data_IF_802602496888
#
_entry.id   IF_802602496888
#
_cell.length_a   1.000
_cell.length_b   1.000
_cell.length_c   1.000
_cell.angle_alpha   90.00
_cell.angle_beta   90.00
_cell.angle_gamma   90.00
#
_symmetry.space_group_name_H-M   'P 1'
#
loop_
_entity.id
_entity.type
_entity.pdbx_description
1 polymer ?
#
# COMPACT_ATOMS: atom_id res chain seq x y z
N UNK A 1 32.55 37.04 -36.20
CA UNK A 1 31.39 37.04 -35.43
C UNK A 1 30.22 35.84 -35.62
N UNK A 2 30.55 35.18 -36.94
CA UNK A 2 29.38 34.37 -37.73
C UNK A 2 29.75 32.90 -37.42
N UNK A 3 31.13 32.86 -37.65
CA UNK A 3 32.40 31.57 -37.36
C UNK A 3 32.31 30.90 -35.79
N UNK A 4 32.64 31.84 -34.86
CA UNK A 4 32.73 31.45 -33.94
C UNK A 4 31.33 30.65 -33.22
N UNK A 5 30.09 31.88 -33.39
CA UNK A 5 29.36 31.10 -33.25
C UNK A 5 28.49 29.80 -33.61
N UNK A 6 28.94 29.26 -35.02
CA UNK A 6 29.06 28.09 -35.41
C UNK A 6 30.03 27.06 -34.85
N UNK A 7 30.85 27.43 -34.48
CA UNK A 7 32.02 26.49 -34.01
C UNK A 7 31.36 26.05 -32.35
N UNK A 8 31.13 27.46 -31.77
CA UNK A 8 30.58 26.73 -30.46
C UNK A 8 29.18 25.76 -30.35
N UNK A 9 28.15 26.20 -31.81
CA UNK A 9 26.76 25.07 -31.78
C UNK A 9 27.39 23.64 -32.60
N UNK A 10 28.69 24.02 -32.73
CA UNK A 10 28.90 22.41 -33.54
C UNK A 10 29.45 21.68 -32.19
N UNK A 11 30.53 22.42 -31.49
CA UNK A 11 30.83 21.81 -29.78
C UNK A 11 29.47 21.01 -28.62
N UNK A 12 28.58 22.19 -28.98
CA UNK A 12 27.51 21.85 -28.02
C UNK A 12 26.54 20.73 -28.81
N UNK A 13 26.86 20.69 -29.88
CA UNK A 13 25.92 19.08 -30.77
C UNK A 13 26.63 18.06 -30.53
N UNK A 14 27.55 18.14 -30.11
CA UNK A 14 28.78 17.27 -29.79
C UNK A 14 28.81 16.86 -28.04
N UNK A 15 29.06 18.09 -27.51
CA UNK A 15 28.94 18.02 -26.39
C UNK A 15 28.30 19.18 -25.79
N UNK A 16 27.04 18.68 -25.20
CA UNK A 16 26.30 19.58 -24.30
C UNK A 16 26.21 20.11 -23.01
N UNK A 17 27.14 19.11 -22.60
CA UNK A 17 28.16 19.88 -21.22
C UNK A 17 28.88 21.26 -21.34
N UNK A 18 29.41 21.49 -22.64
CA UNK A 18 30.25 22.72 -22.55
C UNK A 18 29.02 24.13 -22.42
N UNK A 19 27.56 23.79 -22.45
CA UNK A 19 27.13 24.73 -21.97
C UNK A 19 27.07 25.70 -20.72
N UNK A 20 27.74 24.98 -19.88
CA UNK A 20 28.30 25.45 -18.31
C UNK A 20 29.46 26.51 -18.20
N UNK A 21 30.08 26.51 -19.71
CA UNK A 21 31.46 27.27 -20.06
C UNK A 21 31.02 28.42 -20.60
N UNK A 22 30.22 28.82 -20.85
CA UNK A 22 29.49 29.73 -22.32
C UNK A 22 28.75 30.72 -21.17
N UNK A 23 29.16 31.97 -21.08
CA UNK A 23 28.57 32.78 -20.44
C UNK A 23 27.26 33.76 -21.17
N UNK A 24 26.46 33.78 -20.76
CA UNK A 24 25.37 34.44 -21.70
C UNK A 24 24.86 33.39 -22.68
N UNK A 25 24.54 32.05 -22.65
CA UNK A 25 24.22 30.96 -24.07
C UNK A 25 23.37 31.55 -24.46
N UNK A 26 22.98 31.71 -26.03
CA UNK A 26 21.62 32.04 -27.14
C UNK A 26 20.42 31.05 -26.15
N UNK A 27 19.48 31.30 -26.80
CA UNK A 27 18.48 30.40 -26.86
C UNK A 27 18.58 29.19 -27.84
N UNK A 28 19.37 29.29 -28.82
CA UNK A 28 19.64 28.44 -29.88
C UNK A 28 20.47 27.41 -29.39
N UNK A 29 21.23 28.02 -28.21
CA UNK A 29 22.62 27.18 -27.44
C UNK A 29 22.23 26.10 -26.13
N UNK A 30 21.18 27.03 -25.92
CA UNK A 30 20.22 26.67 -24.53
C UNK A 30 19.38 25.06 -25.18
N UNK A 31 18.69 25.29 -26.67
CA UNK A 31 18.03 24.29 -26.69
C UNK A 31 18.74 23.45 -27.41
N UNK A 32 19.53 23.65 -27.57
CA UNK A 32 20.57 22.30 -27.96
C UNK A 32 20.94 21.50 -26.96
N UNK A 33 21.23 22.53 -26.03
CA UNK A 33 21.83 21.27 -24.49
C UNK A 33 20.58 20.61 -24.15
N UNK A 34 19.28 21.70 -23.46
CA UNK A 34 18.25 20.83 -23.05
C UNK A 34 17.68 19.82 -23.72
N UNK A 35 18.02 19.53 -25.08
CA UNK A 35 16.86 18.54 -26.14
C UNK A 35 17.72 16.96 -25.09
N UNK A 36 19.54 17.57 -25.57
CA UNK A 36 20.34 16.45 -25.14
C UNK A 36 19.93 16.20 -23.61
N UNK A 37 20.32 16.57 -22.72
CA UNK A 37 20.10 16.49 -21.22
C UNK A 37 19.52 17.70 -20.89
N UNK A 38 17.76 17.37 -20.51
CA UNK A 38 17.26 18.16 -19.57
C UNK A 38 17.83 18.83 -18.33
N UNK A 39 18.89 17.95 -17.71
CA UNK A 39 19.37 18.23 -16.72
C UNK A 39 20.52 19.30 -16.62
N UNK A 40 21.06 20.05 -17.95
CA UNK A 40 21.61 20.94 -18.03
C UNK A 40 20.97 22.52 -18.14
N UNK A 41 19.30 22.25 -17.64
CA UNK A 41 18.74 23.00 -17.67
C UNK A 41 19.37 24.31 -15.83
N UNK A 42 19.92 23.41 -15.19
CA UNK A 42 20.75 24.34 -14.16
C UNK A 42 21.94 24.60 -13.93
N UNK A 43 22.51 24.88 -15.29
CA UNK A 43 23.28 25.78 -16.05
C UNK A 43 22.77 27.22 -16.79
N UNK A 44 21.47 27.04 -17.08
CA UNK A 44 21.02 28.50 -18.14
C UNK A 44 20.39 29.07 -16.95
N UNK A 45 21.20 30.65 -16.88
CA UNK A 45 20.47 31.69 -15.95
C UNK A 45 19.17 31.79 -16.82
N UNK A 46 18.14 32.02 -15.98
CA UNK A 46 16.92 32.92 -16.22
C UNK A 46 16.23 32.14 -17.76
N UNK A 47 16.33 31.06 -17.89
CA UNK A 47 15.76 30.10 -19.04
C UNK A 47 14.44 30.32 -19.49
N UNK A 48 13.98 30.78 -20.67
CA UNK A 48 12.82 31.12 -21.46
C UNK A 48 12.00 29.65 -20.97
N UNK A 49 10.16 30.21 -21.13
CA UNK A 49 9.20 28.65 -20.60
C UNK A 49 9.72 27.48 -22.12
N UNK A 50 9.83 28.13 -23.29
CA UNK A 50 10.22 27.39 -24.03
C UNK A 50 11.28 26.58 -23.81
N UNK A 51 12.22 26.77 -23.39
CA UNK A 51 13.28 26.09 -22.98
C UNK A 51 13.48 25.51 -22.10
N UNK A 52 12.70 25.64 -20.40
CA UNK A 52 12.23 24.94 -19.91
C UNK A 52 11.35 23.79 -19.96
N UNK A 53 10.16 23.64 -20.92
CA UNK A 53 9.61 22.86 -21.33
C UNK A 53 10.31 21.65 -22.10
N UNK A 54 11.09 22.41 -22.89
CA UNK A 54 12.07 21.40 -23.74
C UNK A 54 12.91 20.35 -22.58
N UNK A 55 13.33 21.31 -21.80
CA UNK A 55 13.95 20.32 -20.47
C UNK A 55 13.18 19.25 -20.04
N UNK A 56 12.32 19.86 -19.20
CA UNK A 56 10.96 18.97 -18.66
C UNK A 56 10.26 17.54 -19.86
N UNK A 57 10.73 17.70 -21.33
CA UNK A 57 10.51 16.65 -21.95
C UNK A 57 11.86 15.58 -22.53
N UNK A 58 12.65 16.22 -22.62
CA UNK A 58 14.09 15.93 -22.33
C UNK A 58 14.38 14.98 -20.96
N UNK A 59 14.03 15.69 -19.49
CA UNK A 59 14.33 14.72 -18.42
C UNK A 59 13.17 15.76 -17.62
N UNK A 60 11.57 14.87 -17.45
CA UNK A 60 11.14 15.39 -15.90
C UNK A 60 11.28 15.97 -14.53
N UNK A 61 12.66 15.19 -14.41
CA UNK A 61 13.70 15.63 -12.70
C UNK A 61 14.21 17.38 -13.29
N UNK A 62 13.84 17.38 -14.04
CA UNK A 62 14.53 18.90 -14.52
C UNK A 62 13.45 20.25 -13.99
N UNK A 63 12.65 19.62 -13.68
CA UNK A 63 11.46 20.86 -12.52
C UNK A 63 11.91 21.35 -11.49
N UNK A 64 13.22 20.45 -10.88
CA UNK A 64 13.96 20.76 -9.53
C UNK A 64 14.81 22.48 -10.00
N UNK A 65 14.98 22.68 -11.07
CA UNK A 65 15.94 23.55 -11.46
C UNK A 65 14.85 24.79 -12.34
N UNK A 66 13.44 24.92 -12.46
CA UNK A 66 12.47 25.36 -12.72
C UNK A 66 12.07 26.41 -11.32
N UNK A 67 12.64 27.66 -10.95
CA UNK A 67 12.65 28.43 -9.81
C UNK A 67 10.81 28.51 -9.38
N UNK A 68 10.01 28.67 -10.74
CA UNK A 68 8.64 28.94 -10.68
C UNK A 68 8.12 28.36 -11.42
N UNK A 69 7.90 26.76 -11.59
CA UNK A 69 7.30 25.99 -12.15
C UNK A 69 5.75 26.57 -12.63
N UNK A 70 5.27 26.37 -13.83
CA UNK A 70 3.44 26.07 -14.21
C UNK A 70 3.12 25.34 -13.78
N UNK A 71 1.82 25.51 -13.40
CA UNK A 71 0.88 24.26 -13.50
C UNK A 71 0.51 23.02 -14.33
N UNK A 72 0.79 23.69 -15.33
CA UNK A 72 0.99 22.67 -16.89
C UNK A 72 2.16 21.58 -16.80
N UNK A 73 3.48 22.63 -16.81
CA UNK A 73 4.99 21.98 -16.12
C UNK A 73 4.66 21.22 -15.15
N UNK A 74 4.11 21.53 -13.92
CA UNK A 74 3.94 20.38 -12.79
C UNK A 74 3.17 19.10 -13.69
N UNK A 75 1.91 19.59 -14.06
CA UNK A 75 1.02 18.53 -14.17
C UNK A 75 1.69 17.25 -14.70
N UNK A 76 2.07 18.04 -16.28
CA UNK A 76 3.14 17.49 -17.11
C UNK A 76 3.68 16.21 -16.39
N UNK A 77 4.93 16.81 -15.83
CA UNK A 77 5.79 16.11 -14.87
C UNK A 77 5.19 14.64 -14.04
N UNK A 78 4.17 15.07 -13.13
CA UNK A 78 3.25 14.35 -12.62
C UNK A 78 3.10 13.12 -12.97
N UNK A 79 2.26 13.38 -14.30
CA UNK A 79 1.75 12.47 -15.28
C UNK A 79 2.71 11.39 -15.83
N UNK A 80 4.03 11.83 -15.91
CA UNK A 80 5.19 11.04 -16.01
C UNK A 80 5.60 10.50 -14.96
N UNK A 81 5.54 10.65 -14.06
CA UNK A 81 6.15 9.91 -12.98
C UNK A 81 5.45 11.01 -11.80
N UNK A 82 4.40 10.03 -10.55
CA UNK A 82 4.28 10.49 -9.58
C UNK A 82 5.25 11.01 -8.50
N UNK A 83 6.18 10.71 -8.68
CA UNK A 83 7.49 10.99 -7.85
C UNK A 83 8.03 12.25 -7.84
N UNK A 84 7.67 12.69 -9.17
CA UNK A 84 8.00 14.23 -9.23
C UNK A 84 7.48 15.53 -8.68
N UNK A 85 6.59 14.90 -7.84
CA UNK A 85 5.93 15.65 -6.39
C UNK A 85 7.17 16.24 -5.73
N UNK A 86 7.78 15.33 -5.32
CA UNK A 86 8.88 15.72 -4.34
C UNK A 86 9.82 17.18 -4.67
N UNK A 87 9.68 17.24 -5.89
CA UNK A 87 10.69 18.37 -6.50
C UNK A 87 10.14 19.62 -6.53
N UNK A 88 8.10 19.49 -6.39
CA UNK A 88 7.47 20.28 -6.75
C UNK A 88 7.43 21.21 -5.38
N UNK A 89 7.39 22.09 -4.89
CA UNK A 89 7.45 23.32 -3.42
C UNK A 89 5.78 23.28 -3.82
N UNK A 90 5.25 23.07 -2.63
CA UNK A 90 3.92 23.42 -1.87
C UNK A 90 3.11 22.96 -3.43
N UNK A 91 3.02 21.67 -3.44
CA UNK A 91 2.49 21.30 -4.73
C UNK A 91 0.71 21.37 -4.42
N UNK A 92 0.26 21.50 -5.48
CA UNK A 92 -1.32 21.64 -5.32
C UNK A 92 -2.00 20.34 -4.68
N UNK A 93 -3.35 20.66 -4.55
CA UNK A 93 -4.47 19.29 -3.53
C UNK A 93 -4.49 18.71 -5.10
N UNK A 94 -5.01 19.01 -5.73
CA UNK A 94 -5.32 18.31 -7.16
C UNK A 94 -3.89 17.74 -7.78
N UNK A 95 -2.48 18.31 -7.63
CA UNK A 95 -1.42 17.55 -8.35
C UNK A 95 -1.57 16.15 -7.08
N UNK A 96 -1.06 16.72 -6.13
CA UNK A 96 -1.09 15.60 -5.02
C UNK A 96 -1.86 14.36 -5.70
N UNK A 97 -2.94 14.62 -5.77
CA UNK A 97 -4.33 13.97 -5.79
C UNK A 97 -3.82 12.54 -7.36
N UNK A 98 -3.39 13.42 -8.41
CA UNK A 98 -2.77 12.85 -9.36
C UNK A 98 -1.98 11.69 -8.95
N UNK A 99 -0.92 12.89 -8.23
CA UNK A 99 0.18 11.41 -8.06
C UNK A 99 -0.38 10.23 -7.51
N UNK A 100 -1.48 10.68 -6.28
CA UNK A 100 -2.06 9.30 -5.69
C UNK A 100 -2.77 8.37 -6.38
N UNK A 101 -3.45 8.60 -7.55
CA UNK A 101 -4.24 7.78 -8.83
C UNK A 101 -2.89 7.38 -9.14
N UNK A 102 -1.73 7.81 -9.52
CA UNK A 102 -0.97 6.61 -10.00
C UNK A 102 -0.06 5.59 -8.88
N UNK A 103 0.09 6.41 -7.88
CA UNK A 103 0.47 5.59 -6.72
C UNK A 103 0.34 6.05 -5.13
N UNK A 104 -0.15 4.90 -4.32
CA UNK A 104 -1.20 5.80 -3.65
C UNK A 104 0.30 5.50 -2.24
N UNK A 105 1.47 5.55 -2.42
CA UNK A 105 2.62 6.07 -1.54
C UNK A 105 2.91 7.43 -1.56
N UNK A 106 2.09 8.34 -2.90
CA UNK A 106 2.53 9.52 -2.92
C UNK A 106 1.73 10.69 -1.59
N UNK A 107 0.79 9.53 -1.10
CA UNK A 107 0.66 9.97 0.19
C UNK A 107 1.12 10.78 0.98
N UNK A 108 2.75 10.16 1.19
CA UNK A 108 3.41 10.90 2.36
C UNK A 108 4.09 12.11 1.60
N UNK A 109 3.88 12.91 0.76
CA UNK A 109 3.58 14.24 0.19
C UNK A 109 2.62 15.07 0.36
N UNK A 110 1.42 14.56 0.97
CA UNK A 110 0.27 15.25 1.22
C UNK A 110 0.15 15.17 2.79
N UNK A 111 0.40 16.65 3.59
CA UNK A 111 0.05 17.06 4.67
C UNK A 111 -1.00 17.25 5.58
N UNK A 112 -1.31 16.33 6.19
CA UNK A 112 -2.66 16.17 7.11
C UNK A 112 -3.92 16.04 5.45
N UNK A 113 -4.03 14.63 4.90
CA UNK A 113 -4.95 14.32 4.11
C UNK A 113 -6.06 13.80 4.55
N UNK A 114 -7.05 14.83 4.16
CA UNK A 114 -8.53 14.20 4.33
C UNK A 114 -8.68 12.91 4.01
N UNK A 115 -9.75 12.07 5.08
CA UNK A 115 -10.06 10.25 4.92
C UNK A 115 -10.14 9.93 3.81
N UNK A 116 -10.98 10.80 2.88
CA UNK A 116 -10.95 10.51 1.81
C UNK A 116 -9.59 10.25 0.54
N UNK A 117 -8.52 10.81 1.01
CA UNK A 117 -7.60 10.81 0.28
C UNK A 117 -6.56 9.52 0.58
N UNK A 118 -6.77 9.62 2.00
CA UNK A 118 -6.40 8.30 3.08
C UNK A 118 -7.10 7.10 2.35
N UNK A 119 -8.06 7.26 1.95
CA UNK A 119 -8.80 5.94 1.63
C UNK A 119 -8.39 5.90 0.01
N UNK A 120 -8.27 6.71 -0.89
CA UNK A 120 -7.55 6.27 -1.88
C UNK A 120 -5.89 5.56 -1.72
N UNK A 121 -5.25 6.13 -1.41
CA UNK A 121 -4.21 6.17 -1.06
C UNK A 121 -4.05 4.28 -0.84
N UNK A 122 -4.35 3.98 0.23
CA UNK A 122 -5.10 2.37 0.43
C UNK A 122 -5.14 1.73 -0.10
N UNK A 123 -6.66 2.24 -1.06
CA UNK A 123 -7.17 1.80 -2.11
C UNK A 123 -6.04 1.33 -3.15
N UNK A 124 -4.97 1.94 -3.30
CA UNK A 124 -4.20 2.09 -4.75
C UNK A 124 -3.26 1.18 -4.38
N UNK A 125 -2.78 1.49 -3.11
CA UNK A 125 -1.63 0.40 -2.19
C UNK A 125 -2.46 0.49 -0.94
N UNK A 126 -2.48 -0.85 -0.42
CA UNK A 126 -2.41 -0.92 0.85
C UNK A 126 -1.95 -0.36 1.84
N UNK A 127 -0.13 -0.52 1.49
CA UNK A 127 0.91 -0.68 2.53
C UNK A 127 1.02 0.50 2.61
N UNK A 128 0.59 1.81 1.96
CA UNK A 128 0.27 3.06 1.81
C UNK A 128 -0.16 4.29 3.77
N UNK A 129 -0.65 2.88 3.94
CA UNK A 129 -0.79 2.71 5.46
C UNK A 129 0.33 3.60 6.38
N UNK A 130 1.45 2.72 5.86
CA UNK A 130 2.61 3.61 6.67
C UNK A 130 3.46 4.46 6.28
N UNK A 131 2.70 5.32 5.33
CA UNK A 131 2.88 6.99 5.39
C UNK A 131 1.95 8.25 5.72
N UNK A 132 0.76 7.25 6.62
CA UNK A 132 -0.35 8.05 6.95
C UNK A 132 -0.27 8.23 8.88
N UNK A 133 -0.08 9.50 8.92
CA UNK A 133 0.80 9.46 10.48
C UNK A 133 -0.70 9.26 11.40
N UNK A 134 -1.78 9.58 11.24
CA UNK A 134 -3.10 9.77 11.92
C UNK A 134 -3.85 9.02 10.57
N UNK A 135 -4.15 7.51 10.29
CA UNK A 135 -5.05 7.07 9.83
C UNK A 135 -6.25 6.98 10.74
N UNK A 136 -7.51 7.35 9.68
CA UNK A 136 -9.06 7.11 10.77
C UNK A 136 -8.81 5.52 10.96
N UNK A 137 -10.00 5.23 11.92
CA UNK A 137 -10.61 3.85 11.94
C UNK A 137 -11.22 3.58 10.93
N UNK A 138 -11.86 3.93 10.02
CA UNK A 138 -12.03 3.64 8.50
C UNK A 138 -10.88 3.26 7.78
N UNK A 139 -10.23 3.72 7.53
CA UNK A 139 -8.25 3.80 6.75
C UNK A 139 -8.17 2.88 7.17
N UNK A 140 -8.02 2.54 8.18
CA UNK A 140 -7.22 1.07 9.21
C UNK A 140 -8.12 -0.26 8.67
N UNK A 141 -9.00 -0.11 9.21
CA UNK A 141 -10.15 -0.94 8.64
C UNK A 141 -10.00 -1.42 7.22
N UNK A 142 -10.38 -0.91 6.34
CA UNK A 142 -10.19 -0.37 4.69
C UNK A 142 -8.46 -1.26 4.34
N UNK A 143 -7.22 -0.48 4.69
CA UNK A 143 -6.42 -1.29 4.29
C UNK A 143 -5.92 -3.15 4.91
N UNK A 144 -6.72 -3.80 6.17
CA UNK A 144 -6.74 -4.56 6.45
C UNK A 144 -7.09 -5.74 5.85
N UNK A 145 -9.08 -5.19 5.16
CA UNK A 145 -9.92 -5.81 3.99
C UNK A 145 -9.26 -6.06 3.04
N UNK A 146 -8.21 -5.03 2.29
CA UNK A 146 -7.50 -5.08 1.19
C UNK A 146 -6.66 -6.16 1.38
N UNK A 147 -5.66 -6.50 2.55
CA UNK A 147 -4.19 -6.73 2.65
C UNK A 147 -4.52 -7.13 4.50
N UNK A 148 -4.69 -8.47 4.81
CA UNK A 148 -4.81 -8.41 5.80
C UNK A 148 -3.15 -8.25 7.03
N UNK A 149 -2.12 -8.30 6.22
CA UNK A 149 -0.70 -8.00 6.62
C UNK A 149 -0.62 -6.63 6.75
N UNK A 150 -1.32 -5.55 6.39
CA UNK A 150 -1.28 -4.11 6.55
C UNK A 150 -1.41 -3.70 8.00
N UNK A 151 -1.84 -4.68 9.09
CA UNK A 151 -2.06 -4.54 10.55
C UNK A 151 -0.44 -4.40 10.95
N UNK A 152 0.11 -5.75 10.03
CA UNK A 152 1.81 -4.51 10.62
C UNK A 152 2.88 -3.19 10.72
N UNK A 153 1.86 -2.42 9.55
CA UNK A 153 1.97 -0.75 9.66
C UNK A 153 0.82 -0.16 10.68
N UNK A 154 0.16 -0.83 11.27
CA UNK A 154 -1.08 -0.14 12.71
C UNK A 154 -0.62 0.58 13.67
N UNK A 155 -0.63 0.94 13.84
CA UNK A 155 0.13 1.46 15.26
C UNK A 155 -1.17 0.69 16.25
N UNK A 156 -1.07 0.13 17.45
CA UNK A 156 -2.62 0.59 18.04
C UNK A 156 -3.96 0.08 17.31
N UNK A 157 -3.92 -1.32 16.50
CA UNK A 157 -4.94 -1.44 15.47
C UNK A 157 -5.94 -1.92 16.78
N UNK A 158 -7.54 -1.04 16.57
CA UNK A 158 -8.53 -1.16 17.36
C UNK A 158 -8.65 -2.77 17.38
N UNK A 159 -9.64 -3.47 18.00
CA UNK A 159 -10.04 -4.91 17.93
C UNK A 159 -10.79 -5.21 16.55
N UNK A 160 -11.54 -4.08 16.58
CA UNK A 160 -12.11 -4.21 14.64
C UNK A 160 -11.19 -4.68 13.93
N UNK A 161 -10.59 -3.98 13.37
CA UNK A 161 -9.24 -3.79 12.98
C UNK A 161 -8.66 -5.01 12.84
N UNK A 162 -7.79 -6.00 14.24
CA UNK A 162 -7.69 -6.76 14.67
C UNK A 162 -7.87 -8.02 14.19
N UNK A 163 -9.56 -8.25 14.61
CA UNK A 163 -10.30 -9.35 14.27
C UNK A 163 -10.39 -9.35 12.19
N UNK A 164 -10.51 -8.68 11.96
CA UNK A 164 -10.75 -8.18 10.58
C UNK A 164 -9.27 -8.97 9.70
N UNK A 165 -8.15 -8.67 10.51
CA UNK A 165 -6.89 -9.26 10.45
C UNK A 165 -7.14 -10.62 10.30
N UNK A 166 -6.95 -10.90 11.27
CA UNK A 166 -6.91 -12.67 12.07
C UNK A 166 -8.26 -13.11 11.49
N UNK A 167 -9.41 -12.87 10.72
CA UNK A 167 -10.20 -13.86 10.27
C UNK A 167 -9.93 -14.06 8.83
N UNK A 168 -8.80 -13.23 8.18
CA UNK A 168 -8.41 -13.37 6.25
C UNK A 168 -7.28 -14.15 6.96
N UNK A 169 -6.31 -14.51 7.34
CA UNK A 169 -5.08 -14.84 8.24
C UNK A 169 -4.76 -14.90 9.46
N UNK A 170 -4.70 -16.13 10.02
CA UNK A 170 -4.03 -16.29 11.53
C UNK A 170 -2.93 -16.14 11.60
N UNK A 171 -1.97 -16.01 10.76
CA UNK A 171 -0.38 -15.13 10.84
C UNK A 171 -0.89 -13.61 11.45
N UNK A 172 -1.79 -12.71 11.18
CA UNK A 172 -2.25 -11.63 11.86
C UNK A 172 -1.46 -11.37 13.00
N UNK A 173 -1.86 -12.54 13.74
CA UNK A 173 -1.17 -12.25 15.41
C UNK A 173 -0.29 -12.31 15.70
N UNK A 174 0.68 -12.19 14.60
CA UNK A 174 2.50 -12.20 14.94
C UNK A 174 2.88 -10.79 14.98
N UNK A 175 2.12 -10.22 14.58
CA UNK A 175 1.94 -8.26 14.66
C UNK A 175 1.09 -7.73 15.51
N UNK A 176 0.11 -7.95 15.99
CA UNK A 176 -0.45 -7.78 17.23
C UNK A 176 0.30 -7.83 18.74
N UNK A 177 0.67 -6.71 19.02
CA UNK A 177 1.22 -6.81 20.57
C UNK A 177 0.35 -6.93 21.43
N UNK A 178 1.01 -7.42 22.46
CA UNK A 178 0.10 -7.57 24.00
C UNK A 178 -1.30 -7.72 23.76
N UNK A 179 -1.66 -9.05 23.11
CA UNK A 179 -2.79 -9.68 22.72
C UNK A 179 -3.45 -10.43 24.24
N UNK A 180 -4.48 -9.83 24.50
CA UNK A 180 -5.25 -10.19 25.77
C UNK A 180 -5.82 -11.22 25.94
N UNK A 181 -6.57 -11.83 27.13
CA UNK A 181 -7.17 -12.90 27.19
C UNK A 181 -8.64 -13.00 26.62
N UNK A 182 -9.29 -11.69 26.57
CA UNK A 182 -10.69 -11.54 25.49
C UNK A 182 -10.11 -11.28 24.22
N UNK A 183 -9.17 -10.96 23.63
CA UNK A 183 -8.73 -10.64 22.12
C UNK A 183 -8.73 -12.53 21.63
N UNK A 184 -7.87 -12.87 22.43
CA UNK A 184 -7.43 -14.57 21.51
C UNK A 184 -8.93 -15.29 21.55
N UNK A 185 -9.96 -14.98 23.18
CA UNK A 185 -11.20 -15.61 22.65
C UNK A 185 -11.70 -15.53 21.02
N UNK A 186 -11.68 -13.83 20.31
CA UNK A 186 -12.02 -13.29 19.41
C UNK A 186 -11.76 -13.70 18.17
N UNK A 187 -10.59 -14.06 18.44
CA UNK A 187 -9.59 -14.02 17.45
C UNK A 187 -9.73 -16.05 17.08
N UNK A 188 -10.16 -16.86 18.53
CA UNK A 188 -10.44 -18.42 18.16
C UNK A 188 -11.82 -18.42 17.47
N UNK A 189 -12.83 -17.83 17.78
CA UNK A 189 -14.17 -17.32 17.33
C UNK A 189 -13.83 -17.04 15.67
N UNK A 190 -13.16 -16.40 15.30
CA UNK A 190 -13.20 -15.47 14.50
C UNK A 190 -12.18 -16.88 13.09
N UNK A 191 -11.10 -17.34 13.38
CA UNK A 191 -10.14 -17.92 12.91
C UNK A 191 -9.65 -19.21 14.14
N UNK A 192 -10.33 -20.02 13.79
CA UNK A 192 -9.71 -20.88 13.86
C UNK A 192 -8.39 -21.67 14.20
N UNK A 193 -7.27 -21.49 13.19
CA UNK A 193 -6.48 -21.25 12.80
C UNK A 193 -5.42 -20.90 13.45
N UNK A 194 -5.87 -19.87 14.41
CA UNK A 194 -5.02 -19.24 15.57
C UNK A 194 -4.55 -19.98 16.11
N UNK A 195 -4.99 -21.33 16.67
CA UNK A 195 -4.41 -22.21 17.38
C UNK A 195 -3.24 -22.58 17.70
N UNK A 196 -2.27 -22.20 16.25
CA UNK A 196 -1.05 -22.81 16.02
C UNK A 196 -0.48 -21.58 17.39
N UNK A 197 -0.85 -20.23 17.35
CA UNK A 197 -0.39 -19.14 18.28
C UNK A 197 -0.89 -18.82 19.33
N UNK A 198 -1.71 -19.67 20.43
CA UNK A 198 -2.25 -19.53 21.11
C UNK A 198 -1.64 -20.10 22.54
N UNK A 199 -1.10 -21.18 22.30
CA UNK A 199 -0.14 -22.04 23.42
C UNK A 199 -1.25 -21.91 24.77
N UNK A 200 -0.40 -21.85 25.71
CA UNK A 200 -0.96 -21.92 27.01
C UNK A 200 -1.87 -20.70 27.43
N UNK A 201 -1.83 -19.68 26.53
CA UNK A 201 -2.88 -18.22 26.56
C UNK A 201 -3.97 -18.60 27.10
N UNK A 202 -4.37 -19.79 26.69
CA UNK A 202 -6.21 -20.05 26.86
C UNK A 202 -6.48 -21.33 27.34
N UNK A 203 -6.79 -21.82 28.18
CA UNK A 203 -7.09 -23.77 28.67
C UNK A 203 -7.86 -23.99 28.03
N UNK A 204 -7.74 -25.11 27.95
CA UNK A 204 -8.00 -26.40 26.60
C UNK A 204 -9.84 -25.97 26.98
N UNK A 205 -10.18 -26.25 28.14
CA UNK A 205 -11.33 -26.01 28.79
C UNK A 205 -12.26 -24.78 27.65
N UNK A 206 -11.78 -23.66 27.89
CA UNK A 206 -12.21 -22.32 27.42
C UNK A 206 -11.89 -22.49 25.75
N UNK A 207 -11.19 -22.85 25.02
CA UNK A 207 -10.88 -23.21 23.88
C UNK A 207 -12.21 -24.23 23.33
N UNK A 208 -12.40 -25.04 24.04
CA UNK A 208 -13.38 -26.07 23.49
C UNK A 208 -14.86 -25.22 23.76
N UNK A 209 -15.09 -24.23 25.06
CA UNK A 209 -16.24 -23.28 25.10
C UNK A 209 -16.53 -22.37 24.30
N UNK A 210 -15.44 -22.19 23.77
CA UNK A 210 -15.48 -21.14 22.55
C UNK A 210 -15.86 -21.68 20.79
N UNK A 211 -15.09 -22.96 20.92
CA UNK A 211 -15.65 -23.54 19.80
C UNK A 211 -17.23 -24.08 19.73
N UNK A 212 -17.15 -24.73 20.94
CA UNK A 212 -18.61 -24.95 21.23
C UNK A 212 -20.05 -24.28 20.90
N UNK A 213 -19.32 -23.17 21.34
CA UNK A 213 -20.38 -22.07 21.43
C UNK A 213 -20.14 -21.11 19.59
N UNK A 214 -19.51 -21.26 19.31
CA UNK A 214 -19.46 -20.85 17.33
C UNK A 214 -20.28 -21.87 16.85
N UNK A 215 -19.83 -23.13 17.38
CA UNK A 215 -20.15 -24.48 16.13
C UNK A 215 -22.20 -24.65 16.10
N UNK A 216 -23.08 -24.22 17.15
CA UNK A 216 -23.93 -24.48 17.83
C UNK A 216 -24.62 -23.27 17.29
N UNK A 217 -24.02 -22.03 16.22
CA UNK A 217 -24.94 -20.86 15.68
C UNK A 217 -24.83 -21.75 14.12
N UNK A 218 -26.43 -21.47 13.75
CA UNK A 218 -27.17 -21.78 12.55
C UNK A 218 -26.50 -21.19 11.23
N UNK A 219 -25.60 -19.97 11.79
CA UNK A 219 -24.71 -18.82 10.60
C UNK A 219 -23.51 -19.55 10.63
N UNK A 220 -23.06 -20.44 11.29
CA UNK A 220 -21.68 -20.86 11.37
C UNK A 220 -21.03 -21.05 9.97
N UNK A 221 -20.08 -20.60 9.87
CA UNK A 221 -19.27 -20.66 8.14
C UNK A 221 -18.31 -22.49 7.86
N UNK A 222 -19.16 -22.55 7.10
CA UNK A 222 -18.56 -24.14 6.76
C UNK A 222 -17.29 -24.14 6.63
N UNK A 223 -16.45 -22.69 6.24
CA UNK A 223 -14.96 -23.56 6.10
C UNK A 223 -14.17 -22.89 7.51
N UNK A 224 -14.80 -22.51 8.23
CA UNK A 224 -14.16 -22.88 10.00
C UNK A 224 -14.83 -24.11 10.95
N UNK A 225 -15.49 -25.02 10.03
CA UNK A 225 -15.82 -26.37 10.65
C UNK A 225 -15.08 -27.60 10.08
N UNK A 226 -14.76 -27.08 8.66
CA UNK A 226 -13.41 -27.55 8.07
C UNK A 226 -12.26 -27.68 8.48
N UNK A 227 -11.79 -26.29 8.82
CA UNK A 227 -10.34 -26.24 9.27
C UNK A 227 -10.28 -26.40 10.78
N UNK A 228 -11.46 -26.33 12.20
CA UNK A 228 -11.66 -27.24 12.84
C UNK A 228 -11.30 -28.64 12.87
N UNK A 229 -12.35 -29.35 11.78
CA UNK A 229 -11.35 -31.16 11.34
C UNK A 229 -10.18 -31.20 11.47
N UNK A 230 -9.55 -30.18 10.47
CA UNK A 230 -8.00 -30.55 9.96
C UNK A 230 -7.32 -29.69 10.73
N UNK A 231 -7.23 -29.49 12.46
CA UNK A 231 -6.81 -29.19 13.05
C UNK A 231 -6.50 -30.00 14.28
N UNK A 232 -4.79 -29.98 14.14
CA UNK A 232 -4.28 -30.38 14.75
C UNK A 232 -3.68 -29.96 16.28
N UNK A 233 -3.93 -29.41 16.29
CA UNK A 233 -3.41 -28.93 18.25
C UNK A 233 -4.47 -29.61 18.76
N UNK A 234 -5.46 -29.22 19.04
CA UNK A 234 -6.53 -29.67 19.60
C UNK A 234 -6.64 -31.14 19.70
N UNK A 235 -6.48 -32.18 20.79
CA UNK A 235 -6.63 -33.52 21.01
C UNK A 235 -7.63 -34.00 21.20
N UNK A 236 -8.76 -33.60 20.77
CA UNK A 236 -10.43 -34.05 20.68
C UNK A 236 -10.46 -34.86 19.76
N UNK A 237 -11.76 -35.77 19.95
CA UNK A 237 -12.92 -35.80 18.63
C UNK A 237 -13.74 -35.33 18.25
N UNK A 238 -12.77 -34.65 16.95
CA UNK A 238 -13.74 -33.53 16.49
C UNK A 238 -15.54 -33.49 15.94
N UNK A 239 -15.22 -35.24 15.80
CA UNK A 239 -16.55 -35.92 15.15
C UNK A 239 -17.40 -35.69 15.78
N UNK A 240 -17.43 -36.39 17.12
CA UNK A 240 -18.26 -36.31 17.97
C UNK A 240 -18.32 -35.33 19.09
N UNK A 241 -17.56 -34.65 18.88
CA UNK A 241 -17.41 -33.19 19.28
C UNK A 241 -18.86 -32.40 18.26
N UNK A 242 -19.10 -31.88 16.89
CA UNK A 242 -19.49 -31.62 16.17
C UNK A 242 -20.74 -31.87 16.50
N UNK A 243 -21.05 -33.24 16.25
CA UNK A 243 -22.10 -34.38 16.82
C UNK A 243 -23.25 -33.90 17.57
N UNK A 244 -22.51 -33.93 18.86
CA UNK A 244 -22.82 -33.65 20.40
C UNK A 244 -23.40 -31.86 20.58
N UNK A 245 -22.43 -31.21 19.56
CA UNK A 245 -22.57 -29.60 20.03
C UNK A 245 -22.69 -28.93 18.83
N UNK A 246 -22.74 -29.16 17.82
CA UNK A 246 -22.49 -28.48 16.22
C UNK A 246 -24.37 -28.15 15.82
N UNK A 247 -24.44 -27.02 14.96
CA UNK A 247 -25.84 -27.21 14.63
C UNK A 247 -26.20 -28.31 13.43
N UNK A 248 -27.31 -27.90 12.93
CA UNK A 248 -27.66 -28.71 11.62
C UNK A 248 -26.68 -28.33 10.44
N UNK A 249 -25.96 -27.20 10.47
CA UNK A 249 -24.76 -26.70 9.55
C UNK A 249 -23.90 -26.57 9.87
N UNK A 250 -23.22 -27.17 10.99
CA UNK A 250 -22.19 -27.74 11.37
C UNK A 250 -21.92 -28.89 11.03
N UNK A 251 -23.34 -29.66 11.29
CA UNK A 251 -23.69 -31.47 10.81
C UNK A 251 -23.10 -31.41 9.59
N UNK A 252 -23.94 -30.60 8.64
CA UNK A 252 -23.84 -30.84 7.06
C UNK A 252 -22.63 -30.98 6.74
N UNK A 253 -21.92 -29.46 7.15
CA UNK A 253 -20.48 -29.16 6.56
C UNK A 253 -19.53 -31.12 7.27
N UNK A 254 -19.34 -31.36 8.11
CA UNK A 254 -18.96 -32.35 8.46
C UNK A 254 -19.47 -33.86 7.59
N UNK A 255 -20.21 -33.87 7.18
CA UNK A 255 -20.35 -34.44 6.47
C UNK A 255 -19.97 -34.66 5.03
N UNK A 256 -20.65 -33.29 4.30
CA UNK A 256 -19.57 -32.15 2.74
C UNK A 256 -18.03 -32.91 2.90
N UNK A 257 -17.61 -32.85 4.02
CA UNK A 257 -16.22 -33.15 4.32
C UNK A 257 -16.06 -34.25 4.28
N UNK A 258 -16.60 -35.15 5.01
CA UNK A 258 -16.07 -37.22 5.07
C UNK A 258 -16.51 -37.34 3.41
N UNK A 259 -17.29 -37.12 2.50
CA UNK A 259 -18.04 -37.79 1.56
C UNK A 259 -16.75 -37.49 0.19
N UNK A 260 -16.05 -35.82 0.45
CA UNK A 260 -15.03 -35.16 -0.43
C UNK A 260 -13.73 -36.73 -0.56
N UNK A 261 -13.55 -36.76 1.11
CA UNK A 261 -12.39 -37.70 1.39
C UNK A 261 -12.42 -38.81 0.65
N UNK A 262 -13.54 -39.65 0.80
CA UNK A 262 -13.88 -41.10 0.13
C UNK A 262 -14.31 -41.02 -0.89
N UNK A 263 -14.86 -40.37 -1.92
CA UNK A 263 -14.58 -39.89 -3.07
C UNK A 263 -13.33 -39.88 -4.06
N UNK A 264 -12.63 -39.41 -3.42
CA UNK A 264 -10.80 -39.20 -3.66
C UNK A 264 -10.04 -40.87 -4.19
N UNK A 265 -10.80 -41.71 -3.32
CA UNK A 265 -9.70 -43.49 -3.56
C UNK A 265 -11.03 -44.04 -4.19
#
# INVERSE_FOLDING_TARGET
MNNEKEDILKVLINNPYYIKSIDNPTEEMQMIAVKKDGMLLKYIANPTIKIQNEALRSNKWAIEYIKEPTEEMCSFVVEQAWNAIKYIKNPSKELLVKAIKQKGWAIQFYKDPPEEIQIMAVEKDWDSIKYIEQPTETVKVRAVEIEWNAIKYIKEPSMKVQRIAVSKNEEAVTFIENITEEAWRNFIEDNIKVLKYVDNKISQVDIEEIIKDKIKKEDVNKDYIIDFIKDSTLKIDKIKFIYKYGSMKAKAALLDYKLSISNNF
#
